data_IF_608875323425
#
_entry.id   IF_608875323425
#
_cell.length_a   1.000
_cell.length_b   1.000
_cell.length_c   1.000
_cell.angle_alpha   90.00
_cell.angle_beta   90.00
_cell.angle_gamma   90.00
#
_symmetry.space_group_name_H-M   'P 1'
#
loop_
_entity.id
_entity.type
_entity.pdbx_description
1 polymer ?
#
# COMPACT_ATOMS: atom_id res chain seq x y z
N UNK A 1 10.62 -26.85 -73.51
CA UNK A 1 11.72 -27.60 -72.55
C UNK A 1 12.26 -26.97 -71.43
N UNK A 2 13.79 -27.10 -70.84
CA UNK A 2 13.74 -26.51 -70.24
C UNK A 2 13.15 -25.98 -68.40
N UNK A 3 12.72 -26.80 -67.48
CA UNK A 3 12.15 -25.64 -66.45
C UNK A 3 13.13 -25.14 -65.44
N UNK A 4 12.85 -24.13 -64.90
CA UNK A 4 13.17 -23.25 -63.58
C UNK A 4 14.56 -24.07 -62.84
N UNK A 5 15.69 -23.53 -62.97
CA UNK A 5 16.48 -23.95 -61.56
C UNK A 5 17.22 -23.16 -60.51
N UNK A 6 16.77 -23.84 -59.71
CA UNK A 6 16.88 -23.04 -57.96
C UNK A 6 18.53 -22.82 -57.90
N UNK A 7 18.87 -21.64 -57.05
CA UNK A 7 19.62 -21.15 -56.23
C UNK A 7 19.80 -20.24 -55.72
N UNK A 8 20.32 -20.01 -54.23
CA UNK A 8 21.58 -19.58 -53.88
C UNK A 8 21.95 -20.25 -53.18
N UNK A 9 23.81 -20.48 -53.25
CA UNK A 9 24.32 -20.63 -52.16
C UNK A 9 24.87 -19.74 -51.31
N UNK A 10 25.38 -19.30 -50.23
CA UNK A 10 26.29 -18.62 -49.27
C UNK A 10 25.20 -18.01 -47.99
N UNK A 11 25.23 -18.55 -46.72
CA UNK A 11 24.50 -18.02 -45.73
C UNK A 11 26.08 -19.10 -44.29
N UNK A 12 26.29 -17.76 -43.82
CA UNK A 12 27.36 -17.50 -42.90
C UNK A 12 27.43 -18.16 -41.89
N UNK A 13 26.89 -19.62 -41.75
CA UNK A 13 26.83 -20.15 -39.86
C UNK A 13 27.97 -20.40 -39.34
N UNK A 14 27.68 -19.43 -38.03
CA UNK A 14 28.83 -18.97 -37.21
C UNK A 14 29.34 -20.66 -36.16
N UNK A 15 30.35 -20.99 -36.63
CA UNK A 15 30.55 -21.99 -35.63
C UNK A 15 30.84 -22.16 -33.83
N UNK A 16 30.11 -22.69 -33.53
CA UNK A 16 30.34 -22.60 -31.82
C UNK A 16 31.80 -23.48 -31.35
N UNK A 17 31.83 -23.35 -30.41
CA UNK A 17 33.66 -23.94 -30.40
C UNK A 17 33.07 -24.97 -29.15
N UNK A 18 33.35 -26.27 -29.52
CA UNK A 18 32.90 -27.59 -29.23
C UNK A 18 34.45 -27.45 -28.30
N UNK A 19 33.98 -27.55 -26.49
CA UNK A 19 35.34 -27.61 -25.59
C UNK A 19 35.78 -29.16 -25.20
N UNK A 20 37.45 -29.05 -25.40
CA UNK A 20 37.75 -30.42 -25.11
C UNK A 20 37.85 -30.88 -24.04
N UNK A 21 37.51 -32.33 -23.54
CA UNK A 21 37.82 -33.08 -22.30
C UNK A 21 38.52 -32.36 -21.38
N UNK A 22 38.41 -31.83 -19.67
CA UNK A 22 39.30 -31.50 -18.91
C UNK A 22 40.38 -32.49 -18.41
N UNK A 23 41.49 -32.10 -18.68
CA UNK A 23 43.05 -32.86 -17.95
C UNK A 23 42.66 -33.12 -16.36
N UNK A 24 42.81 -34.42 -16.55
CA UNK A 24 43.10 -35.12 -14.91
C UNK A 24 43.86 -34.46 -14.02
N UNK A 25 42.78 -33.96 -13.18
CA UNK A 25 44.25 -33.29 -12.13
C UNK A 25 44.81 -34.35 -10.91
N UNK A 26 45.89 -33.57 -10.42
CA UNK A 26 46.52 -34.39 -9.83
C UNK A 26 45.90 -34.41 -8.14
N UNK A 27 46.31 -35.34 -6.79
CA UNK A 27 45.61 -35.12 -5.97
C UNK A 27 46.48 -34.16 -5.27
N UNK A 28 45.58 -33.48 -4.22
CA UNK A 28 45.95 -31.99 -3.44
C UNK A 28 47.10 -31.84 -3.36
N UNK A 29 48.05 -33.12 -2.39
CA UNK A 29 49.23 -33.62 -1.49
C UNK A 29 50.46 -33.64 -2.51
N UNK A 30 50.31 -34.34 -3.53
CA UNK A 30 51.43 -34.04 -4.63
C UNK A 30 51.56 -32.95 -5.23
N UNK A 31 50.22 -32.17 -5.63
CA UNK A 31 49.90 -30.66 -6.00
C UNK A 31 51.34 -29.88 -5.18
N UNK A 32 50.79 -30.06 -3.82
CA UNK A 32 51.35 -29.12 -3.05
C UNK A 32 52.79 -29.53 -2.91
N UNK A 33 53.00 -30.82 -2.43
CA UNK A 33 54.49 -30.87 -2.87
C UNK A 33 55.25 -30.67 -4.19
N UNK A 34 54.58 -30.02 -5.36
CA UNK A 34 55.25 -30.11 -6.77
C UNK A 34 55.72 -31.26 -7.44
N UNK A 35 55.17 -32.47 -6.82
CA UNK A 35 55.47 -33.68 -7.44
C UNK A 35 54.53 -34.80 -8.20
N UNK A 36 55.08 -35.56 -9.08
CA UNK A 36 54.36 -36.26 -10.05
C UNK A 36 53.24 -37.30 -9.47
N UNK A 37 52.09 -37.32 -9.56
CA UNK A 37 51.16 -37.81 -8.63
C UNK A 37 50.71 -39.31 -9.48
N UNK A 38 50.34 -40.61 -9.30
CA UNK A 38 49.76 -41.40 -9.60
C UNK A 38 48.90 -41.70 -10.55
N UNK A 39 48.08 -40.55 -9.71
CA UNK A 39 46.43 -40.63 -10.28
C UNK A 39 45.58 -41.70 -10.07
N UNK A 40 46.03 -42.72 -9.58
CA UNK A 40 45.06 -44.02 -8.98
C UNK A 40 43.64 -43.43 -7.43
N UNK A 41 42.84 -44.23 -7.69
CA UNK A 41 41.84 -43.27 -6.48
C UNK A 41 41.39 -44.57 -5.81
N UNK A 42 41.08 -44.21 -4.15
CA UNK A 42 41.27 -43.23 -3.65
C UNK A 42 42.51 -42.58 -3.14
N UNK A 43 43.52 -43.66 -3.17
CA UNK A 43 44.84 -43.12 -2.58
C UNK A 43 46.09 -43.02 -3.58
N UNK A 44 46.69 -42.69 -4.04
CA UNK A 44 47.56 -42.49 -4.86
C UNK A 44 48.90 -43.30 -4.49
N UNK A 45 49.18 -44.41 -5.20
CA UNK A 45 50.41 -45.18 -5.24
C UNK A 45 51.74 -43.95 -3.75
N UNK A 46 52.20 -43.08 -4.29
CA UNK A 46 53.17 -42.26 -3.57
C UNK A 46 52.75 -41.51 -1.97
N UNK A 47 50.89 -41.28 -1.96
CA UNK A 47 50.67 -40.98 -0.77
C UNK A 47 50.59 -42.09 -0.19
N UNK A 48 49.82 -43.46 -0.68
CA UNK A 48 50.16 -44.77 0.29
C UNK A 48 51.18 -44.87 0.87
N UNK A 49 52.61 -45.24 -0.23
CA UNK A 49 53.88 -45.52 0.12
C UNK A 49 54.40 -44.77 1.62
N UNK A 50 53.58 -43.72 2.06
CA UNK A 50 54.32 -42.22 2.79
C UNK A 50 53.23 -42.26 3.85
N UNK A 51 52.13 -42.95 3.76
CA UNK A 51 51.27 -42.60 4.57
C UNK A 51 50.15 -41.46 5.12
N UNK A 52 50.61 -40.85 3.80
CA UNK A 52 50.05 -39.05 4.05
C UNK A 52 48.56 -39.31 3.29
N UNK A 53 47.37 -38.16 3.73
CA UNK A 53 46.32 -38.19 3.12
C UNK A 53 46.43 -37.87 1.94
N UNK A 54 45.74 -38.16 1.07
CA UNK A 54 45.36 -38.39 -0.13
C UNK A 54 43.94 -37.94 -1.15
N UNK A 55 43.76 -36.36 -1.06
CA UNK A 55 42.61 -35.69 -1.68
C UNK A 55 42.70 -35.48 -3.20
N UNK A 56 41.45 -36.15 -3.80
CA UNK A 56 41.66 -35.48 -5.12
C UNK A 56 39.95 -34.14 -5.19
N UNK A 57 40.21 -33.30 -5.67
CA UNK A 57 39.28 -32.05 -5.42
C UNK A 57 37.92 -32.99 -6.77
N UNK A 58 37.08 -32.78 -6.02
CA UNK A 58 35.66 -33.22 -6.14
C UNK A 58 35.41 -32.22 -7.70
N UNK A 59 34.84 -33.33 -8.83
CA UNK A 59 34.28 -32.57 -9.81
C UNK A 59 32.75 -31.89 -9.61
N UNK A 60 32.39 -30.98 -9.92
CA UNK A 60 30.73 -30.21 -9.88
C UNK A 60 30.28 -30.75 -11.03
N UNK A 61 28.78 -31.28 -10.89
CA UNK A 61 28.03 -31.54 -11.87
C UNK A 61 27.12 -31.73 -10.69
N UNK A 62 25.23 -31.28 -11.02
CA UNK A 62 24.34 -31.17 -10.55
C UNK A 62 23.38 -32.66 -10.09
N UNK A 63 22.78 -32.48 -8.88
CA UNK A 63 21.84 -33.62 -8.28
C UNK A 63 20.36 -32.88 -7.83
N UNK A 64 19.12 -33.45 -8.32
CA UNK A 64 18.13 -33.15 -7.39
C UNK A 64 17.88 -34.19 -6.10
N UNK A 65 16.80 -33.68 -5.30
CA UNK A 65 16.01 -34.18 -4.09
C UNK A 65 15.28 -35.30 -4.34
N UNK A 66 14.75 -36.15 -3.88
CA UNK A 66 14.04 -36.50 -2.31
C UNK A 66 14.36 -37.69 -1.74
N UNK A 67 14.56 -37.69 -0.21
CA UNK A 67 14.54 -37.51 1.07
C UNK A 67 13.86 -38.20 2.46
N UNK A 68 13.52 -38.05 3.69
CA UNK A 68 13.06 -38.71 4.47
C UNK A 68 14.00 -39.67 4.89
N UNK A 69 14.49 -39.78 6.40
CA UNK A 69 13.23 -39.23 7.70
C UNK A 69 13.78 -38.72 8.82
N UNK A 70 12.99 -38.06 9.47
CA UNK A 70 12.99 -37.99 11.10
C UNK A 70 13.88 -37.37 11.73
N UNK A 71 13.01 -36.73 13.46
CA UNK A 71 14.17 -36.66 14.56
C UNK A 71 15.17 -35.24 15.08
N UNK A 72 14.71 -34.74 15.85
CA UNK A 72 15.72 -33.85 16.86
C UNK A 72 16.19 -32.60 16.22
N UNK A 73 14.90 -31.74 16.16
CA UNK A 73 14.55 -30.47 15.81
C UNK A 73 15.67 -29.32 16.49
N UNK A 74 16.30 -29.40 17.20
CA UNK A 74 17.49 -27.99 17.37
C UNK A 74 17.92 -27.12 16.63
N UNK A 75 17.04 -26.27 16.34
CA UNK A 75 17.18 -24.58 15.00
C UNK A 75 18.65 -24.23 15.11
N UNK A 76 19.79 -24.36 14.18
CA UNK A 76 20.52 -23.15 14.02
C UNK A 76 20.61 -22.06 13.56
N UNK A 77 21.01 -21.06 14.10
CA UNK A 77 20.77 -19.68 13.25
C UNK A 77 20.77 -19.54 12.32
N UNK A 78 20.32 -18.80 11.55
CA UNK A 78 20.10 -18.56 10.22
C UNK A 78 21.31 -17.57 9.72
N UNK A 79 22.43 -17.70 9.11
CA UNK A 79 23.34 -16.90 9.23
C UNK A 79 22.81 -16.22 7.59
N UNK A 80 22.80 -14.86 7.72
CA UNK A 80 22.34 -13.44 7.12
C UNK A 80 22.49 -14.19 5.42
N UNK A 81 21.51 -14.27 5.05
CA UNK A 81 21.58 -13.73 4.00
C UNK A 81 21.48 -12.51 3.55
N UNK A 82 22.32 -12.11 2.82
CA UNK A 82 22.62 -10.36 1.90
C UNK A 82 21.67 -9.66 1.66
N UNK A 83 20.33 -9.41 2.20
CA UNK A 83 18.90 -8.72 1.68
C UNK A 83 19.95 -7.49 1.25
N UNK A 84 18.89 -6.87 0.50
CA UNK A 84 19.50 -5.36 0.14
C UNK A 84 19.45 -4.48 1.04
N UNK A 85 20.50 -4.02 1.42
CA UNK A 85 20.58 -2.99 2.20
C UNK A 85 19.70 -2.02 2.14
N UNK A 86 18.47 -1.98 2.07
CA UNK A 86 17.93 -0.66 2.42
C UNK A 86 18.17 0.46 3.15
N UNK A 87 18.92 1.50 2.58
CA UNK A 87 19.61 2.46 4.07
C UNK A 87 18.05 3.17 4.22
N UNK A 88 18.19 2.41 5.66
CA UNK A 88 17.15 2.73 6.66
C UNK A 88 17.23 4.25 6.38
N UNK A 89 16.24 4.99 6.50
CA UNK A 89 16.06 6.69 6.18
C UNK A 89 16.14 7.31 7.88
N UNK A 90 17.36 7.82 8.20
CA UNK A 90 17.00 8.28 9.16
C UNK A 90 16.19 9.77 8.77
N UNK A 91 15.02 9.85 9.57
CA UNK A 91 13.90 10.69 9.01
C UNK A 91 13.53 11.45 10.40
N UNK A 92 13.35 12.86 10.80
CA UNK A 92 13.02 13.36 11.98
C UNK A 92 11.69 14.11 11.91
N UNK A 93 10.95 13.44 12.78
CA UNK A 93 9.61 13.88 13.20
C UNK A 93 9.09 14.59 13.97
N UNK A 94 10.21 15.44 14.76
CA UNK A 94 10.35 16.10 16.09
C UNK A 94 9.93 17.93 15.34
N UNK A 95 10.54 18.25 13.98
CA UNK A 95 9.99 19.58 13.83
C UNK A 95 9.08 19.40 12.72
N UNK A 96 7.97 19.95 12.61
CA UNK A 96 6.69 19.62 11.47
C UNK A 96 6.38 21.22 11.19
N UNK A 97 7.00 21.74 10.33
CA UNK A 97 5.93 22.99 9.81
C UNK A 97 4.32 22.70 9.50
N UNK A 98 3.79 23.04 10.42
CA UNK A 98 2.23 23.04 9.92
C UNK A 98 1.33 24.65 9.81
N UNK A 99 0.24 24.77 8.99
CA UNK A 99 -0.48 25.28 9.25
C UNK A 99 -1.69 25.45 10.40
N UNK A 100 -1.84 25.94 11.49
CA UNK A 100 -3.17 25.79 12.44
C UNK A 100 -4.20 25.78 11.44
N UNK A 101 -4.96 24.46 11.76
CA UNK A 101 -6.31 24.60 10.98
C UNK A 101 -7.67 25.25 12.15
N UNK A 102 -8.54 26.47 11.85
CA UNK A 102 -9.62 27.06 12.69
C UNK A 102 -10.63 25.64 12.38
N UNK A 103 -10.85 25.23 11.39
CA UNK A 103 -11.92 24.21 11.22
C UNK A 103 -11.54 23.09 11.49
N UNK A 104 -10.97 22.80 12.74
CA UNK A 104 -10.55 21.66 13.20
C UNK A 104 -12.02 20.95 13.90
N UNK A 105 -12.39 21.80 14.65
CA UNK A 105 -13.50 21.79 15.66
C UNK A 105 -14.36 21.02 15.48
N UNK A 106 -15.22 22.08 14.02
CA UNK A 106 -16.25 21.25 12.99
C UNK A 106 -15.81 19.86 12.54
N UNK A 107 -14.84 19.48 12.74
CA UNK A 107 -14.44 17.95 12.58
C UNK A 107 -15.33 17.10 13.22
N UNK A 108 -15.08 17.73 14.47
CA UNK A 108 -15.25 16.42 15.56
C UNK A 108 -16.85 16.78 16.00
N UNK A 109 -17.72 17.95 16.11
CA UNK A 109 -18.87 17.74 16.19
C UNK A 109 -19.83 17.72 15.08
N UNK A 110 -19.54 17.28 13.74
CA UNK A 110 -19.66 17.08 12.30
C UNK A 110 -20.89 15.43 12.59
N UNK A 111 -20.04 14.94 13.72
CA UNK A 111 -20.63 13.49 14.10
C UNK A 111 -21.57 13.36 14.30
N UNK A 112 -22.50 14.64 14.89
CA UNK A 112 -23.87 14.34 15.17
C UNK A 112 -24.74 15.05 14.20
N UNK A 113 -24.31 16.09 13.04
CA UNK A 113 -25.27 16.53 12.29
C UNK A 113 -26.44 15.41 11.47
N UNK A 114 -26.29 14.28 11.32
CA UNK A 114 -26.88 13.04 10.24
C UNK A 114 -28.16 12.66 12.15
N UNK A 115 -27.51 13.23 12.47
CA UNK A 115 -28.42 12.67 13.73
C UNK A 115 -29.43 14.21 14.57
N UNK A 116 -29.04 15.12 14.43
CA UNK A 116 -29.88 16.31 15.10
C UNK A 116 -30.59 16.64 13.37
N UNK A 117 -31.60 17.95 13.63
CA UNK A 117 -32.09 18.53 12.47
C UNK A 117 -31.20 19.74 11.85
N UNK A 118 -30.73 20.38 10.91
CA UNK A 118 -30.31 21.43 10.54
C UNK A 118 -30.19 22.23 11.40
N UNK A 119 -29.53 23.20 11.68
CA UNK A 119 -29.27 24.49 12.79
C UNK A 119 -29.65 25.80 11.33
N UNK A 120 -31.31 26.06 12.56
CA UNK A 120 -31.61 26.94 11.54
C UNK A 120 -30.92 28.33 10.97
N UNK A 121 -30.85 28.66 9.89
CA UNK A 121 -29.95 29.13 8.62
C UNK A 121 -28.44 28.45 8.43
N UNK A 122 -28.07 27.30 8.52
CA UNK A 122 -26.89 26.48 7.52
C UNK A 122 -27.51 25.72 6.45
N UNK A 123 -27.89 26.13 5.50
CA UNK A 123 -28.29 24.86 4.63
C UNK A 123 -26.82 23.96 4.44
N UNK A 124 -27.52 22.63 5.08
CA UNK A 124 -27.05 21.32 4.77
C UNK A 124 -26.65 20.56 3.40
N UNK A 125 -25.67 21.01 2.78
CA UNK A 125 -25.50 20.33 1.14
C UNK A 125 -25.25 18.72 1.35
N UNK A 126 -26.39 18.21 1.13
CA UNK A 126 -26.48 16.40 0.99
C UNK A 126 -25.63 16.18 0.20
N UNK A 127 -24.73 14.80 0.41
CA UNK A 127 -24.08 14.05 -0.46
C UNK A 127 -24.43 12.91 -1.33
N UNK A 128 -25.30 13.30 -2.18
CA UNK A 128 -26.06 11.94 -2.56
C UNK A 128 -24.71 10.95 -3.30
N UNK A 129 -24.39 9.86 -2.32
CA UNK A 129 -24.35 8.57 -3.27
C UNK A 129 -25.00 7.82 -3.88
N UNK A 130 -24.14 7.08 -5.18
CA UNK A 130 -25.06 6.55 -6.40
C UNK A 130 -24.67 4.81 -5.35
N UNK A 131 -25.68 3.67 -5.25
CA UNK A 131 -25.48 2.58 -4.71
C UNK A 131 -23.86 2.11 -4.79
N UNK A 132 -23.45 1.80 -6.33
CA UNK A 132 -22.11 1.24 -6.56
C UNK A 132 -21.13 2.21 -5.98
N UNK A 133 -21.10 3.70 -6.08
CA UNK A 133 -20.23 4.41 -5.52
C UNK A 133 -19.57 3.87 -3.74
N UNK A 134 -21.27 3.50 -2.74
CA UNK A 134 -21.13 3.47 -1.15
C UNK A 134 -20.30 1.80 -1.33
N UNK A 135 -21.18 0.95 -2.55
CA UNK A 135 -20.15 -0.46 -2.71
C UNK A 135 -18.93 -0.42 -2.93
N UNK A 136 -18.03 0.65 -3.97
CA UNK A 136 -16.84 0.58 -4.27
C UNK A 136 -16.38 1.36 -2.98
N UNK A 137 -16.74 1.80 -2.55
CA UNK A 137 -15.66 2.32 -1.38
C UNK A 137 -15.59 1.58 -0.11
N UNK A 138 -16.46 0.39 0.37
CA UNK A 138 -16.76 -0.26 1.16
C UNK A 138 -15.39 -1.48 1.07
N UNK A 139 -15.74 -1.65 -0.77
CA UNK A 139 -14.76 -3.10 -0.92
C UNK A 139 -13.42 -2.16 -1.23
N UNK A 140 -13.27 -0.95 -0.91
CA UNK A 140 -11.88 -0.53 -1.14
C UNK A 140 -11.30 -0.15 0.07
N UNK A 141 -12.25 0.32 1.49
CA UNK A 141 -11.86 0.23 2.80
C UNK A 141 -11.49 -1.32 3.21
N UNK A 142 -12.45 -2.05 2.49
CA UNK A 142 -12.15 -4.06 3.33
C UNK A 142 -10.70 -4.31 3.07
N UNK A 143 -10.16 -3.63 2.11
CA UNK A 143 -8.72 -4.06 1.63
C UNK A 143 -7.39 -3.43 2.12
N UNK A 144 -8.28 -2.40 3.32
CA UNK A 144 -7.01 -1.88 3.86
C UNK A 144 -6.09 -2.78 4.76
N UNK A 145 -6.99 -3.23 5.78
CA UNK A 145 -5.73 -4.54 6.36
C UNK A 145 -5.52 -5.63 5.39
N UNK A 146 -5.58 -6.16 4.68
CA UNK A 146 -5.03 -6.59 4.04
C UNK A 146 -3.87 -6.53 3.62
N UNK A 147 -3.49 -5.11 3.16
CA UNK A 147 -2.27 -4.94 2.52
C UNK A 147 -1.56 -4.95 3.97
N UNK A 148 -1.90 -4.78 4.72
CA UNK A 148 -0.94 -5.04 6.11
C UNK A 148 -0.15 -6.22 6.80
N UNK A 149 -1.05 -7.44 5.85
CA UNK A 149 -0.69 -8.42 6.24
C UNK A 149 0.36 -8.79 5.17
N UNK A 150 0.27 -8.60 4.30
CA UNK A 150 1.41 -8.96 3.14
C UNK A 150 3.18 -8.28 3.98
N UNK A 151 4.50 -9.04 3.42
CA UNK A 151 4.84 -8.44 3.85
C UNK A 151 5.86 -7.06 3.41
N UNK A 152 6.23 -5.75 4.02
CA UNK A 152 6.65 -4.26 3.14
C UNK A 152 5.77 -3.46 3.10
N UNK A 153 3.84 -4.54 3.07
CA UNK A 153 2.83 -3.56 2.65
C UNK A 153 1.95 -2.81 3.61
N UNK A 154 1.31 -1.64 3.15
CA UNK A 154 1.00 -0.55 3.83
C UNK A 154 -0.32 -0.09 2.66
N UNK A 155 -1.42 0.20 4.05
CA UNK A 155 -2.83 1.00 2.60
C UNK A 155 -2.27 2.29 2.71
N UNK A 156 -3.22 3.06 1.87
CA UNK A 156 -3.06 4.20 1.61
C UNK A 156 -3.39 5.81 2.01
N UNK A 157 -3.51 5.57 3.15
CA UNK A 157 -3.44 5.86 4.62
C UNK A 157 -1.94 6.20 5.45
N UNK A 158 -0.88 5.16 5.57
CA UNK A 158 0.16 5.02 6.23
C UNK A 158 1.39 5.38 5.02
N UNK A 159 2.12 5.79 5.09
CA UNK A 159 3.70 6.18 4.33
C UNK A 159 4.51 4.97 4.37
N UNK A 160 5.48 4.95 3.59
CA UNK A 160 6.32 3.91 3.92
C UNK A 160 7.39 3.91 4.36
N UNK A 161 7.35 5.05 5.09
CA UNK A 161 8.82 5.83 5.98
C UNK A 161 8.27 5.51 7.81
N UNK A 162 6.96 5.77 7.89
CA UNK A 162 6.57 5.49 9.23
C UNK A 162 6.67 3.89 9.61
N UNK A 163 6.77 3.07 8.57
CA UNK A 163 6.76 1.36 8.77
C UNK A 163 8.25 0.95 8.38
N UNK A 164 9.13 1.69 7.36
CA UNK A 164 10.51 1.39 7.16
C UNK A 164 11.85 2.12 8.15
N UNK A 165 11.66 2.81 8.75
CA UNK A 165 12.63 3.70 10.28
C UNK A 165 13.51 2.62 10.82
N UNK A 166 14.03 2.76 11.56
CA UNK A 166 15.16 2.89 12.47
C UNK A 166 13.56 2.31 13.57
N UNK A 167 12.81 3.00 14.13
CA UNK A 167 11.51 2.59 15.34
C UNK A 167 10.44 2.98 14.77
N UNK A 168 9.16 2.28 14.37
CA UNK A 168 7.84 2.09 14.33
C UNK A 168 7.47 2.54 15.37
N UNK A 169 6.65 3.60 15.22
CA UNK A 169 5.72 4.20 15.88
C UNK A 169 4.79 3.11 17.52
N UNK A 170 4.69 2.96 18.62
CA UNK A 170 4.14 1.70 19.08
C UNK A 170 2.52 1.85 18.85
N UNK A 171 2.04 2.62 18.05
CA UNK A 171 0.61 2.75 17.66
C UNK A 171 0.61 1.73 16.68
N UNK A 172 1.52 1.95 15.19
CA UNK A 172 1.54 1.50 14.45
C UNK A 172 1.90 -0.15 14.18
N UNK A 173 3.22 -0.66 15.18
CA UNK A 173 3.77 -1.96 15.59
C UNK A 173 2.75 -2.72 16.41
N UNK A 174 1.68 -1.86 17.60
CA UNK A 174 0.35 -2.68 17.72
C UNK A 174 -0.30 -3.46 16.86
N UNK A 175 -0.69 -2.39 15.85
CA UNK A 175 -2.05 -2.21 14.90
C UNK A 175 -1.32 -3.29 13.69
N UNK A 176 0.26 -3.29 13.56
CA UNK A 176 0.44 -4.30 12.33
C UNK A 176 0.24 -5.72 13.21
N UNK A 177 0.36 -5.72 14.30
CA UNK A 177 0.52 -7.03 15.26
C UNK A 177 -0.57 -7.60 15.27
N UNK A 178 -1.85 -6.79 15.73
CA UNK A 178 -3.08 -7.04 16.16
C UNK A 178 -4.04 -6.97 14.28
N UNK A 179 -3.98 -6.71 13.83
CA UNK A 179 -4.52 -6.96 12.35
C UNK A 179 -4.17 -8.21 11.45
N UNK A 180 -2.59 -8.66 11.90
CA UNK A 180 -2.22 -10.09 11.49
C UNK A 180 -2.96 -11.18 12.12
N UNK A 181 -2.98 -11.14 13.64
CA UNK A 181 -3.44 -11.93 14.27
C UNK A 181 -5.31 -11.71 14.08
N UNK A 182 -5.93 -10.86 13.83
CA UNK A 182 -7.47 -10.97 13.44
C UNK A 182 -7.66 -11.81 12.01
N UNK A 183 -6.64 -11.06 11.04
CA UNK A 183 -7.12 -11.74 9.37
C UNK A 183 -6.37 -13.14 9.58
N UNK A 184 -5.55 -13.76 10.95
CA UNK A 184 -5.25 -15.17 10.76
C UNK A 184 -5.80 -15.54 11.69
N UNK A 185 -6.82 -15.28 12.71
CA UNK A 185 -7.67 -15.38 14.15
C UNK A 185 -7.53 -17.19 13.23
N UNK A 186 -7.32 -18.24 14.89
CA UNK A 186 -7.77 -19.65 14.52
C UNK A 186 -9.01 -19.69 14.79
N UNK A 187 -10.17 -20.51 14.79
CA UNK A 187 -11.20 -20.75 15.28
C UNK A 187 -11.15 -21.31 16.51
N UNK A 188 -12.33 -20.54 17.27
CA UNK A 188 -11.91 -20.15 18.80
C UNK A 188 -11.35 -19.15 19.39
N UNK A 189 -10.44 -18.67 18.60
CA UNK A 189 -9.95 -17.81 19.57
C UNK A 189 -10.28 -16.31 19.11
N UNK A 190 -11.60 -16.35 18.17
CA UNK A 190 -11.87 -15.08 17.89
C UNK A 190 -11.98 -14.22 18.99
N UNK A 191 -12.69 -13.82 20.13
CA UNK A 191 -13.26 -13.68 21.22
C UNK A 191 -11.97 -12.78 21.90
N UNK A 192 -10.96 -13.53 21.67
CA UNK A 192 -9.40 -13.00 22.44
C UNK A 192 -8.98 -12.09 21.60
N UNK A 193 -8.42 -12.56 20.59
CA UNK A 193 -8.44 -11.54 19.54
C UNK A 193 -9.31 -9.88 19.44
N UNK A 194 -10.66 -10.24 19.86
CA UNK A 194 -11.66 -8.84 19.64
C UNK A 194 -10.73 -8.27 21.25
N UNK A 195 -11.28 -9.21 21.73
CA UNK A 195 -11.23 -7.78 23.02
C UNK A 195 -9.02 -7.54 23.06
N UNK A 196 -8.18 -7.92 22.72
CA UNK A 196 -7.15 -7.48 22.29
C UNK A 196 -6.83 -6.07 21.47
N UNK A 197 -7.99 -6.13 20.37
CA UNK A 197 -7.62 -5.17 19.88
C UNK A 197 -8.59 -4.16 20.36
N UNK A 198 -9.71 -4.20 20.94
CA UNK A 198 -10.81 -3.22 21.71
C UNK A 198 -9.58 -2.57 22.63
N UNK A 199 -9.55 -3.63 23.41
CA UNK A 199 -8.25 -2.67 24.60
C UNK A 199 -7.22 -1.83 24.37
N UNK A 200 -6.68 -2.31 23.04
CA UNK A 200 -5.41 -1.25 22.24
C UNK A 200 -6.41 0.26 21.51
N UNK A 201 -7.77 -0.46 21.30
CA UNK A 201 -8.65 1.04 21.22
C UNK A 201 -8.92 1.89 22.00
N UNK A 202 -8.84 1.29 23.41
CA UNK A 202 -9.14 1.64 24.29
C UNK A 202 -8.26 2.90 25.18
N UNK A 203 -7.17 1.70 24.68
CA UNK A 203 -5.79 2.64 25.22
C UNK A 203 -5.26 4.16 24.36
N UNK A 204 -5.83 4.01 22.89
CA UNK A 204 -5.36 4.89 21.62
C UNK A 204 -6.40 5.93 22.26
N UNK A 205 -7.61 5.66 22.52
CA UNK A 205 -8.58 6.68 23.30
C UNK A 205 -8.39 7.45 24.33
N UNK A 206 -7.60 6.59 25.36
CA UNK A 206 -7.27 7.30 26.50
C UNK A 206 -5.67 8.32 26.52
N UNK A 207 -5.42 8.20 25.38
CA UNK A 207 -3.56 8.67 24.96
C UNK A 207 -4.27 10.03 24.41
N UNK A 208 -3.82 11.08 25.44
CA UNK A 208 -4.50 12.43 25.92
C UNK A 208 -3.14 13.14 25.32
N UNK A 209 -1.95 12.84 25.52
CA UNK A 209 -0.97 14.06 26.01
C UNK A 209 0.26 13.80 24.99
N UNK A 210 0.21 12.70 23.75
CA UNK A 210 1.54 13.13 23.07
C UNK A 210 1.02 14.43 22.23
N UNK A 211 2.68 15.31 22.58
CA UNK A 211 2.86 16.56 21.96
C UNK A 211 2.94 16.30 20.56
N UNK A 212 3.42 16.00 20.06
CA UNK A 212 4.21 15.34 18.93
C UNK A 212 2.40 15.08 17.58
N UNK A 213 2.87 15.88 17.14
CA UNK A 213 1.91 15.89 15.73
C UNK A 213 1.88 14.30 14.85
N UNK A 214 3.27 13.94 15.27
CA UNK A 214 3.40 12.62 14.44
C UNK A 214 3.19 11.36 15.05
N UNK A 215 2.60 11.17 16.84
CA UNK A 215 2.17 10.47 17.31
C UNK A 215 0.67 10.37 17.78
N UNK A 216 0.15 11.74 17.21
CA UNK A 216 -1.50 12.21 17.34
C UNK A 216 -1.81 11.28 16.10
N UNK A 217 -0.84 11.36 14.48
CA UNK A 217 -1.28 10.69 13.73
C UNK A 217 -1.49 9.37 13.65
N UNK A 218 0.03 8.45 13.73
CA UNK A 218 -0.04 7.19 13.97
C UNK A 218 -0.94 7.04 15.26
N UNK A 219 -1.77 7.22 16.23
CA UNK A 219 -2.77 6.80 16.95
C UNK A 219 -3.77 7.36 16.46
N UNK A 220 -4.16 7.69 15.27
CA UNK A 220 -5.32 7.97 14.27
C UNK A 220 -6.01 6.96 13.38
N UNK A 221 -4.30 7.00 13.27
CA UNK A 221 -4.38 5.90 11.75
C UNK A 221 -4.25 4.23 12.00
N UNK A 222 -3.97 4.39 12.90
CA UNK A 222 -4.15 2.74 14.04
C UNK A 222 -5.66 2.39 14.56
N UNK A 223 -6.23 3.30 14.67
CA UNK A 223 -7.89 3.68 15.22
C UNK A 223 -8.46 3.43 14.11
N UNK A 224 -8.69 4.17 13.23
CA UNK A 224 -9.11 4.17 11.64
C UNK A 224 -9.03 2.57 10.72
N UNK A 225 -7.63 1.70 11.35
CA UNK A 225 -7.13 0.67 10.98
C UNK A 225 -8.52 -0.24 11.56
N UNK A 226 -8.45 -0.19 12.66
CA UNK A 226 -9.04 -1.39 13.77
C UNK A 226 -10.23 -0.71 13.50
N UNK A 227 -11.32 0.10 13.26
CA UNK A 227 -12.18 0.65 12.99
C UNK A 227 -12.88 -0.27 11.54
N UNK A 228 -11.70 0.21 10.85
CA UNK A 228 -12.07 -0.79 9.18
C UNK A 228 -12.26 -2.27 9.33
N UNK A 229 -11.51 -2.56 10.11
CA UNK A 229 -11.30 -4.22 10.34
C UNK A 229 -12.49 -4.42 10.93
N UNK A 230 -12.85 -4.40 12.11
CA UNK A 230 -14.17 -4.15 12.68
C UNK A 230 -15.24 -4.47 12.25
N UNK A 231 -15.63 -3.26 11.23
CA UNK A 231 -16.42 -3.14 10.57
C UNK A 231 -16.82 -3.64 9.08
N UNK A 232 -15.76 -4.18 8.50
CA UNK A 232 -15.91 -5.08 7.11
C UNK A 232 -15.52 -6.30 6.77
N UNK A 233 -14.85 -6.63 8.42
CA UNK A 233 -14.51 -7.91 8.56
C UNK A 233 -14.65 -8.33 9.89
N UNK A 234 -16.23 -8.69 10.56
CA UNK A 234 -16.35 -8.76 11.50
C UNK A 234 -16.20 -10.37 12.09
N UNK A 235 -15.58 -10.48 13.64
CA UNK A 235 -15.51 -11.76 14.21
C UNK A 235 -16.71 -12.48 14.56
N UNK A 236 -17.83 -12.93 13.84
CA UNK A 236 -19.02 -13.40 14.35
C UNK A 236 -20.32 -12.78 13.45
N UNK A 237 -21.60 -12.83 14.21
CA UNK A 237 -22.62 -12.28 13.83
C UNK A 237 -23.43 -10.72 13.81
N UNK A 238 -22.23 -10.18 14.49
CA UNK A 238 -22.89 -8.64 14.86
C UNK A 238 -21.82 -7.59 14.52
N UNK A 239 -21.19 -6.66 13.46
CA UNK A 239 -21.10 -5.79 13.38
C UNK A 239 -20.62 -4.65 15.10
N UNK A 240 -19.52 -4.79 15.52
CA UNK A 240 -18.89 -4.10 16.62
C UNK A 240 -18.64 -2.63 16.59
N UNK A 241 -18.80 -2.40 15.65
CA UNK A 241 -18.97 -0.85 15.73
C UNK A 241 -19.71 0.10 16.43
N UNK A 242 -19.86 0.98 17.70
CA UNK A 242 -20.90 1.22 18.11
C UNK A 242 -20.32 2.58 17.79
N UNK A 243 -21.86 3.37 18.01
CA UNK A 243 -21.05 5.24 17.92
C UNK A 243 -20.64 5.56 18.91
N UNK A 244 -20.08 4.69 20.09
CA UNK A 244 -18.66 5.34 20.94
C UNK A 244 -17.85 5.52 20.08
N UNK A 245 -17.41 4.08 19.13
CA UNK A 245 -15.76 4.07 18.30
C UNK A 245 -15.92 4.86 17.13
N UNK A 246 -17.25 5.59 16.74
CA UNK A 246 -17.31 6.78 15.48
C UNK A 246 -17.08 8.04 16.10
N UNK A 247 -18.07 8.10 17.38
CA UNK A 247 -17.02 9.02 18.08
C UNK A 247 -15.74 9.74 18.31
N UNK A 248 -15.22 8.88 18.87
CA UNK A 248 -13.60 8.06 19.83
C UNK A 248 -12.70 8.78 18.35
N UNK A 249 -12.99 8.13 16.78
CA UNK A 249 -12.55 8.42 15.22
C UNK A 249 -12.52 9.67 15.46
N UNK A 250 -13.72 9.95 15.82
CA UNK A 250 -13.74 11.80 14.70
C UNK A 250 -13.07 12.64 15.97
N UNK A 251 -13.07 12.45 16.86
CA UNK A 251 -12.34 12.81 18.10
C UNK A 251 -10.79 12.86 18.16
N UNK A 252 -9.99 11.91 17.81
CA UNK A 252 -8.99 11.43 17.06
C UNK A 252 -8.71 12.18 15.77
N UNK A 253 -9.51 12.28 14.43
CA UNK A 253 -9.26 12.95 13.68
C UNK A 253 -9.35 14.51 13.82
N UNK A 254 -9.79 15.10 15.32
CA UNK A 254 -9.77 16.13 15.21
C UNK A 254 -8.45 16.16 15.66
N UNK A 255 -7.89 16.01 17.05
CA UNK A 255 -6.94 16.03 17.83
C UNK A 255 -5.62 16.36 16.77
N UNK A 256 -6.11 15.11 15.37
CA UNK A 256 -4.78 14.89 14.41
C UNK A 256 -4.46 16.45 13.47
N UNK A 257 -5.61 17.35 13.07
CA UNK A 257 -6.10 17.69 12.90
C UNK A 257 -6.11 19.77 12.96
N UNK A 258 -5.82 19.53 14.51
CA UNK A 258 -6.06 20.54 15.11
C UNK A 258 -4.70 21.43 14.80
N UNK A 259 -3.34 21.34 14.98
CA UNK A 259 -2.31 22.03 14.61
C UNK A 259 -1.72 22.42 12.74
N UNK A 260 -2.68 21.68 12.32
CA UNK A 260 -2.90 21.65 10.43
C UNK A 260 -3.04 20.62 9.19
N UNK A 261 -3.35 20.60 8.14
CA UNK A 261 -3.72 19.99 7.41
C UNK A 261 -3.39 20.57 5.88
N UNK A 262 -2.14 21.20 6.31
CA UNK A 262 -1.15 21.96 5.19
C UNK A 262 0.19 22.64 5.62
N UNK A 263 1.55 22.45 4.70
CA UNK A 263 2.25 23.19 5.31
C UNK A 263 2.07 24.60 5.12
N UNK A 264 3.01 25.61 5.97
CA UNK A 264 3.51 26.95 6.00
C UNK A 264 3.79 27.12 3.63
N UNK A 265 4.56 26.30 3.66
CA UNK A 265 5.26 26.11 2.27
C UNK A 265 4.23 25.75 1.53
N UNK A 266 3.27 24.79 1.59
CA UNK A 266 2.26 24.62 0.60
C UNK A 266 1.49 25.83 0.32
N UNK A 267 1.12 26.37 1.57
CA UNK A 267 0.42 27.63 1.37
C UNK A 267 1.04 29.12 0.85
N UNK A 268 2.06 28.80 0.53
CA UNK A 268 3.11 29.97 -0.15
C UNK A 268 3.51 29.60 -1.81
N UNK A 269 2.91 28.55 -1.88
CA UNK A 269 3.33 27.47 -3.09
C UNK A 269 4.82 27.36 -3.45
N UNK A 270 5.67 27.21 -2.23
CA UNK A 270 6.98 26.39 -1.92
C UNK A 270 7.29 25.04 -1.61
N UNK A 271 8.10 24.63 -1.69
CA UNK A 271 8.79 23.31 -1.65
C UNK A 271 8.68 22.81 -0.06
N UNK A 272 7.62 22.02 0.71
CA UNK A 272 8.10 21.91 1.96
C UNK A 272 9.32 21.03 2.27
N UNK A 273 9.62 21.01 3.75
CA UNK A 273 10.78 19.77 3.84
C UNK A 273 9.74 18.46 3.89
N UNK A 274 10.46 17.87 3.42
CA UNK A 274 9.91 16.20 3.18
C UNK A 274 9.06 15.34 4.23
N UNK A 275 9.96 15.60 5.62
CA UNK A 275 9.05 14.60 6.75
C UNK A 275 7.93 15.59 7.29
N UNK A 276 7.87 16.79 6.77
CA UNK A 276 6.17 17.75 7.11
C UNK A 276 5.55 17.64 6.55
N UNK A 277 5.57 17.19 4.91
CA UNK A 277 4.52 17.04 3.65
C UNK A 277 4.75 15.79 3.77
N UNK A 278 5.49 14.25 4.29
CA UNK A 278 4.91 13.03 4.47
C UNK A 278 3.53 12.98 5.90
N UNK A 279 3.94 13.70 6.36
CA UNK A 279 3.11 13.98 7.95
C UNK A 279 1.62 14.70 7.59
N UNK A 280 1.42 15.86 6.91
CA UNK A 280 0.56 16.19 6.27
C UNK A 280 -0.34 15.90 4.73
N UNK A 281 0.25 14.61 3.97
CA UNK A 281 -0.06 14.06 3.16
C UNK A 281 -1.01 12.72 4.26
N UNK A 282 -0.38 12.32 5.03
CA UNK A 282 -0.64 11.39 5.88
C UNK A 282 -1.86 11.59 6.68
N UNK A 283 -1.95 12.81 7.22
CA UNK A 283 -3.09 13.05 7.68
C UNK A 283 -4.88 13.54 6.63
N UNK A 284 -4.15 14.08 5.67
CA UNK A 284 -5.27 14.23 4.87
C UNK A 284 -6.23 12.66 4.27
N UNK A 285 -4.98 12.31 3.63
CA UNK A 285 -5.19 10.98 3.40
C UNK A 285 -5.98 9.92 4.29
N UNK A 286 -5.72 10.12 5.71
CA UNK A 286 -6.55 9.17 7.17
C UNK A 286 -7.66 10.00 7.25
N UNK A 287 -7.93 11.78 7.23
CA UNK A 287 -9.18 11.73 7.44
C UNK A 287 -9.84 12.06 6.51
N UNK A 288 -9.84 12.19 4.95
CA UNK A 288 -10.40 11.62 3.78
C UNK A 288 -10.77 10.20 4.00
N UNK A 289 -10.05 9.35 4.35
CA UNK A 289 -10.73 8.04 4.71
C UNK A 289 -11.85 7.74 5.68
N UNK A 290 -11.47 8.67 7.14
CA UNK A 290 -12.58 8.39 7.85
C UNK A 290 -13.69 9.23 7.09
N UNK A 291 -13.47 10.18 6.61
CA UNK A 291 -14.68 10.51 5.80
C UNK A 291 -15.62 9.51 5.20
N UNK A 292 -14.74 8.80 4.10
CA UNK A 292 -15.12 7.55 3.71
C UNK A 292 -16.31 6.46 4.28
N UNK A 293 -15.04 6.04 5.50
CA UNK A 293 -15.87 5.08 6.32
C UNK A 293 -17.13 5.67 7.02
N UNK A 294 -17.35 6.86 7.36
CA UNK A 294 -18.08 7.33 7.96
C UNK A 294 -19.66 7.54 6.96
N UNK A 295 -19.16 7.81 5.44
CA UNK A 295 -20.09 7.74 4.76
C UNK A 295 -21.27 6.77 4.54
N UNK A 296 -20.19 5.17 4.69
CA UNK A 296 -21.01 4.14 4.56
C UNK A 296 -21.71 4.10 5.76
N UNK A 297 -20.80 4.23 6.67
CA UNK A 297 -21.30 4.17 8.05
C UNK A 297 -22.90 4.72 8.53
N UNK A 298 -23.45 5.93 7.57
CA UNK A 298 -24.28 6.46 7.62
C UNK A 298 -25.53 6.14 6.86
N UNK A 299 -24.93 5.66 5.58
CA UNK A 299 -25.84 4.78 4.76
C UNK A 299 -26.25 3.83 4.81
N UNK A 300 -25.42 2.83 5.82
CA UNK A 300 -25.75 1.16 6.37
C UNK A 300 -27.06 1.64 7.36
N UNK A 301 -27.20 2.48 7.89
CA UNK A 301 -28.07 2.86 9.12
C UNK A 301 -29.42 3.88 8.32
N UNK A 302 -28.98 4.36 6.82
CA UNK A 302 -30.18 5.13 6.47
C UNK A 302 -30.34 6.52 6.64
N UNK A 303 -28.85 7.10 7.69
CA UNK A 303 -28.84 8.33 7.64
C UNK A 303 -28.30 9.34 6.73
N UNK A 304 -28.71 10.55 6.63
CA UNK A 304 -28.14 11.66 5.59
C UNK A 304 -26.64 11.61 5.77
N UNK A 305 -25.71 11.84 4.38
CA UNK A 305 -25.16 12.20 4.28
C UNK A 305 -24.72 13.30 3.80
N UNK A 306 -23.29 14.42 4.39
CA UNK A 306 -23.62 15.92 4.23
C UNK A 306 -21.74 16.03 3.18
N UNK A 307 -21.84 17.17 2.77
CA UNK A 307 -20.47 17.39 2.04
C UNK A 307 -19.90 18.48 3.27
N UNK A 308 -18.04 17.90 3.31
CA UNK A 308 -17.51 18.17 4.26
C UNK A 308 -17.17 19.56 4.53
N UNK A 309 -17.61 20.90 4.32
CA UNK A 309 -17.27 22.18 4.15
C UNK A 309 -16.08 22.23 4.99
N UNK A 310 -15.94 21.98 6.21
CA UNK A 310 -14.99 22.28 7.06
C UNK A 310 -13.60 21.78 6.62
N UNK A 311 -13.71 21.16 5.73
CA UNK A 311 -12.30 20.53 5.22
C UNK A 311 -12.06 21.88 3.33
N UNK A 312 -12.68 22.64 3.80
CA UNK A 312 -12.68 23.73 2.07
C UNK A 312 -11.35 24.58 2.15
N UNK A 313 -10.64 24.42 1.64
CA UNK A 313 -9.04 25.18 1.53
C UNK A 313 -7.91 24.11 1.55
N UNK A 314 -8.35 22.89 1.93
CA UNK A 314 -8.01 21.64 1.95
C UNK A 314 -7.05 20.80 0.80
N UNK A 315 -5.96 21.39 -0.08
CA UNK A 315 -5.87 20.25 -0.92
C UNK A 315 -6.03 18.53 -0.87
N UNK A 316 -6.38 18.26 -2.35
CA UNK A 316 -6.47 16.88 -2.52
C UNK A 316 -5.46 15.47 -2.20
N UNK A 317 -5.41 14.86 -1.97
CA UNK A 317 -4.29 14.07 -1.98
C UNK A 317 -3.22 13.84 -3.27
N UNK A 318 -1.79 14.12 -2.96
CA UNK A 318 -0.89 14.40 -4.42
C UNK A 318 -1.01 13.06 -4.89
N UNK A 319 -0.31 12.97 -5.55
CA UNK A 319 0.43 12.01 -7.12
C UNK A 319 0.65 10.86 -6.38
N UNK A 320 0.66 9.79 -7.01
CA UNK A 320 1.20 8.40 -6.32
C UNK A 320 2.64 7.73 -6.35
N UNK A 321 3.11 8.95 -7.47
CA UNK A 321 4.75 9.30 -8.27
C UNK A 321 5.11 9.93 -6.91
N UNK A 322 5.03 11.29 -5.64
CA UNK A 322 5.03 11.73 -4.78
C UNK A 322 4.99 10.62 -3.72
N UNK A 323 3.86 9.89 -3.48
CA UNK A 323 3.28 9.09 -2.12
C UNK A 323 4.83 7.79 -2.01
N UNK A 324 5.47 7.50 -3.24
CA UNK A 324 6.00 5.89 -3.50
C UNK A 324 7.38 6.33 -3.34
N UNK A 325 7.62 7.46 -3.47
CA UNK A 325 9.28 7.93 -3.70
C UNK A 325 10.10 7.34 -2.09
N UNK A 326 11.25 6.76 -2.44
CA UNK A 326 11.96 6.25 -1.44
C UNK A 326 13.07 6.93 -0.89
N UNK A 327 13.50 8.27 -1.25
CA UNK A 327 14.74 9.07 -1.57
C UNK A 327 14.06 10.13 -1.33
N UNK A 328 14.85 11.58 -0.91
CA UNK A 328 15.08 12.68 -0.54
C UNK A 328 15.35 12.97 -1.88
N UNK A 329 16.26 13.32 -2.10
CA UNK A 329 16.59 13.69 -3.89
C UNK A 329 15.78 13.54 -5.11
N UNK A 330 15.18 12.65 -4.88
CA UNK A 330 14.04 12.26 -6.20
C UNK A 330 12.72 12.97 -5.79
N UNK A 331 12.82 12.95 -4.27
CA UNK A 331 11.50 13.52 -4.24
C UNK A 331 11.37 14.94 -4.48
N UNK A 332 12.52 15.64 -3.87
CA UNK A 332 12.62 17.21 -3.86
C UNK A 332 12.44 17.36 -5.32
N UNK A 333 13.04 16.33 -6.63
CA UNK A 333 12.82 16.61 -8.15
C UNK A 333 11.48 16.79 -8.50
N UNK A 334 11.32 15.32 -8.11
CA UNK A 334 9.67 15.26 -8.58
C UNK A 334 8.24 16.47 -7.96
N UNK A 335 8.35 16.82 -6.68
CA UNK A 335 7.95 17.99 -5.96
C UNK A 335 8.33 19.62 -6.90
N UNK A 336 9.27 19.81 -7.26
CA UNK A 336 9.75 20.41 -7.98
C UNK A 336 9.16 20.46 -9.45
N UNK A 337 9.22 19.74 -9.97
CA UNK A 337 8.00 18.99 -11.37
C UNK A 337 6.24 19.39 -10.81
N UNK A 338 6.34 19.14 -9.77
CA UNK A 338 5.01 19.20 -9.11
C UNK A 338 4.37 20.58 -9.03
N UNK A 339 5.32 21.13 -8.22
CA UNK A 339 4.76 23.13 -8.51
C UNK A 339 4.68 23.49 -10.22
N UNK A 340 5.51 23.28 -11.33
CA UNK A 340 5.40 23.36 -12.37
C UNK A 340 4.60 22.50 -12.99
N UNK A 341 4.02 21.81 -12.56
CA UNK A 341 2.42 21.20 -13.20
C UNK A 341 1.28 21.81 -12.21
N UNK A 342 1.56 22.84 -11.49
CA UNK A 342 0.08 23.39 -10.57
C UNK A 342 0.61 24.62 -10.40
N UNK A 343 1.02 25.59 -11.47
CA UNK A 343 1.33 27.22 -11.39
C UNK A 343 0.05 27.59 -11.06
N UNK A 344 -1.14 27.20 -11.66
CA UNK A 344 -2.65 27.40 -11.71
C UNK A 344 -3.25 27.36 -9.93
N UNK A 345 -2.49 26.74 -9.03
CA UNK A 345 -2.84 26.44 -7.83
C UNK A 345 -3.15 25.45 -7.60
N UNK A 346 -2.76 24.59 -6.37
CA UNK A 346 -2.90 22.84 -6.35
C UNK A 346 -4.85 22.81 -6.06
N UNK A 347 -4.98 21.73 -5.99
CA UNK A 347 -6.13 20.98 -6.85
C UNK A 347 -7.40 21.16 -4.92
N UNK A 348 -7.88 22.09 -4.72
CA UNK A 348 -8.93 21.88 -3.63
C UNK A 348 -9.75 20.23 -3.27
N UNK A 349 -9.97 19.82 -2.24
CA UNK A 349 -11.16 18.99 -2.05
C UNK A 349 -12.53 19.64 -1.93
N UNK A 350 -12.45 21.24 -1.91
CA UNK A 350 -14.06 21.67 -2.30
C UNK A 350 -14.43 21.99 -3.54
N UNK A 351 -13.22 22.01 -4.83
CA UNK A 351 -13.60 21.62 -6.32
C UNK A 351 -14.22 20.41 -6.80
N UNK A 352 -14.19 19.21 -5.85
CA UNK A 352 -14.77 17.93 -6.25
C UNK A 352 -16.44 18.01 -5.64
N UNK A 353 -16.48 19.26 -5.16
CA UNK A 353 -17.94 19.48 -4.57
C UNK A 353 -18.80 19.51 -5.71
N UNK A 354 -20.25 19.98 -5.60
CA UNK A 354 -21.41 20.00 -6.30
C UNK A 354 -21.45 21.52 -6.14
N UNK A 355 -21.03 22.31 -7.31
CA UNK A 355 -21.29 23.66 -7.27
C UNK A 355 -21.22 24.74 -8.34
N UNK A 356 -21.49 25.53 -9.28
CA UNK A 356 -21.92 26.55 -10.03
C UNK A 356 -21.33 26.13 -11.07
N UNK A 357 -19.78 26.08 -10.73
CA UNK A 357 -18.51 25.42 -11.73
C UNK A 357 -18.53 23.81 -12.05
N UNK A 358 -19.19 23.44 -11.25
CA UNK A 358 -19.31 21.78 -11.59
C UNK A 358 -19.65 21.17 -13.11
N UNK A 359 -18.78 20.71 -13.85
CA UNK A 359 -18.62 20.78 -15.33
C UNK A 359 -18.51 22.02 -16.75
N UNK A 360 -17.71 22.88 -15.80
CA UNK A 360 -16.46 23.45 -16.69
C UNK A 360 -15.26 23.36 -17.31
N UNK A 361 -14.97 24.04 -18.43
CA UNK A 361 -13.89 23.10 -18.62
C UNK A 361 -12.67 23.38 -18.38
N UNK A 362 -11.98 24.42 -17.26
CA UNK A 362 -11.12 24.86 -16.24
C UNK A 362 -11.24 23.72 -15.27
N UNK A 363 -12.45 23.34 -14.36
CA UNK A 363 -12.62 22.52 -13.88
C UNK A 363 -12.80 21.06 -13.83
N UNK A 364 -12.73 20.84 -14.82
CA UNK A 364 -12.61 19.11 -15.60
C UNK A 364 -10.84 19.13 -15.73
N UNK A 365 -10.59 20.05 -16.27
CA UNK A 365 -9.28 19.93 -16.74
C UNK A 365 -8.17 19.93 -15.73
N UNK A 366 -8.38 20.79 -14.58
CA UNK A 366 -7.81 20.47 -13.30
C UNK A 366 -8.20 19.45 -12.57
N UNK A 367 -9.17 19.05 -12.28
CA UNK A 367 -9.89 17.31 -11.74
C UNK A 367 -8.78 16.27 -12.68
N UNK A 368 -8.64 16.36 -13.83
CA UNK A 368 -8.14 15.49 -15.15
C UNK A 368 -6.80 16.00 -15.02
N UNK A 369 -6.01 17.21 -14.65
CA UNK A 369 -4.45 16.72 -14.20
C UNK A 369 -4.57 16.20 -12.91
N UNK A 370 -4.86 16.35 -11.85
CA UNK A 370 -5.10 15.50 -10.57
C UNK A 370 -5.14 13.91 -10.69
N UNK A 371 -6.42 13.12 -11.52
CA UNK A 371 -6.82 12.15 -11.51
C UNK A 371 -5.12 11.50 -12.39
N UNK A 372 -5.17 11.66 -13.61
CA UNK A 372 -3.83 11.28 -13.62
C UNK A 372 -2.35 11.25 -13.32
N UNK A 373 -2.24 11.80 -11.36
CA UNK A 373 -1.18 11.35 -11.09
C UNK A 373 -1.66 10.57 -10.27
N UNK A 374 -3.34 10.13 -9.89
CA UNK A 374 -3.63 9.09 -8.88
C UNK A 374 -3.82 7.74 -9.36
N UNK A 375 -4.37 7.26 -10.47
CA UNK A 375 -4.52 6.59 -11.45
C UNK A 375 -3.20 5.30 -11.51
N UNK A 376 -3.32 4.07 -11.74
CA UNK A 376 -2.48 3.05 -12.85
C UNK A 376 -3.60 2.12 -13.29
N UNK A 377 -4.90 1.98 -13.21
CA UNK A 377 -5.49 1.43 -13.99
C UNK A 377 -6.96 1.37 -13.58
N UNK A 378 -8.34 2.36 -13.38
CA UNK A 378 -9.45 2.28 -13.74
C UNK A 378 -9.95 1.15 -14.73
N UNK A 379 -10.63 -0.01 -13.69
CA UNK A 379 -11.12 -1.31 -14.99
C UNK A 379 -11.72 -0.90 -15.99
N UNK A 380 -11.34 -1.30 -17.21
CA UNK A 380 -12.15 -1.03 -18.68
C UNK A 380 -12.87 -1.74 -19.31
N UNK A 381 -13.97 -2.18 -18.03
CA UNK A 381 -14.89 -3.04 -18.10
C UNK A 381 -16.16 -2.30 -18.49
N UNK A 382 -16.62 -1.39 -18.09
CA UNK A 382 -17.70 -0.43 -18.44
C UNK A 382 -17.75 0.56 -19.92
N UNK A 383 -17.12 -0.65 -20.68
CA UNK A 383 -17.41 -0.13 -22.23
C UNK A 383 -18.52 -0.86 -22.49
N UNK A 384 -20.18 0.28 -22.79
CA UNK A 384 -21.33 -0.42 -23.19
C UNK A 384 -20.93 -1.62 -24.19
N UNK A 385 -21.56 -2.97 -23.78
CA UNK A 385 -22.06 -3.85 -24.91
C UNK A 385 -22.35 -3.30 -26.09
N UNK A 386 -22.18 -3.26 -26.80
CA UNK A 386 -22.40 -2.85 -28.68
C UNK A 386 -24.22 -3.37 -28.12
N UNK A 387 -25.13 -2.59 -28.67
CA UNK A 387 -26.15 -3.04 -28.80
C UNK A 387 -27.10 -3.91 -30.25
N UNK A 388 -26.90 -5.08 -30.10
CA UNK A 388 -27.09 -5.89 -30.76
C UNK A 388 -28.82 -6.21 -31.04
N UNK A 389 -29.49 -4.99 -31.05
CA UNK A 389 -30.99 -5.31 -31.32
C UNK A 389 -31.09 -5.60 -32.81
N UNK A 390 -30.67 -6.59 -33.33
CA UNK A 390 -30.97 -7.20 -34.81
C UNK A 390 -31.77 -7.39 -34.85
N UNK A 391 -32.91 -6.07 -35.38
CA UNK A 391 -34.34 -5.86 -36.20
C UNK A 391 -34.20 -7.19 -37.64
N UNK A 392 -34.68 -8.14 -37.72
CA UNK A 392 -35.14 -8.96 -38.95
C UNK A 392 -35.57 -9.43 -38.65
N UNK A 393 -37.44 -9.33 -39.10
CA UNK A 393 -38.68 -10.19 -39.19
C UNK A 393 -38.64 -11.57 -39.74
N UNK A 394 -39.30 -12.03 -39.30
CA UNK A 394 -40.59 -12.99 -40.24
C UNK A 394 -41.57 -12.35 -38.77
N UNK A 395 -42.99 -12.45 -39.46
CA UNK A 395 -43.71 -12.42 -40.57
C UNK A 395 -44.22 -13.48 -40.27
N UNK A 396 -46.46 -13.39 -40.49
CA UNK A 396 -47.38 -14.37 -40.78
C UNK A 396 -47.75 -15.57 -39.72
N UNK A 397 -48.46 -15.49 -39.10
CA UNK A 397 -49.40 -16.64 -39.19
C UNK A 397 -50.39 -16.45 -38.04
N UNK A 398 -52.17 -16.00 -38.74
CA UNK A 398 -53.26 -16.43 -37.82
C UNK A 398 -53.16 -16.17 -36.25
N UNK A 399 -54.71 -15.84 -35.79
CA UNK A 399 -55.55 -15.51 -36.33
C UNK A 399 -56.96 -14.84 -35.69
N UNK A 400 -57.97 -14.50 -36.09
CA UNK A 400 -59.17 -13.86 -35.40
C UNK A 400 -59.73 -14.61 -34.91
N UNK A 401 -60.46 -14.17 -33.61
CA UNK A 401 -61.69 -13.49 -33.30
C UNK A 401 -61.15 -12.21 -31.94
#
# INVERSE_FOLDING_TARGET
MSQIRSSPYSTHANKEKQKAPPRKKACQNCTKSKVRCGLEKPICSRCRSKGHSCQYPPGRVAAPQIGVTAAASRSPRPRAVTSGQTRRLDLDFTDIDLTPSLNAVDIRDRWLRPYLLPPLGRDEILKAYHLFTLQYISITLRTYPQYMVKDGGFPPIIHHTQVNTNQMPQALANCYSLVRMWVQAAPGSETMVMSAVEAEMERLASETTSQHDYDLLCSFQAYLVYTILMYFSPLGNVSAVTDKIMMTLMELAFRTAQNGLLCTAETTHTRPNWESWIVVSAKRRAIYTMYLLTSVYNSDRGLPNFVADEMKGVYVPESKVLWEVTDREVWEKEYDRHLLEWEDGMLEISELWRSTETGSTERRERIGRWVRGVDEFVPTEFRRAPSELRNRQASTLYGST
#
